data_IF_925206767562
#
_entry.id   IF_925206767562
#
_cell.length_a   1.000
_cell.length_b   1.000
_cell.length_c   1.000
_cell.angle_alpha   90.00
_cell.angle_beta   90.00
_cell.angle_gamma   90.00
#
_symmetry.space_group_name_H-M   'P 1'
#
loop_
_entity.id
_entity.type
_entity.pdbx_description
1 polymer ?
#
# COMPACT_ATOMS: atom_id res chain seq x y z
N UNK A 1 -34.54 68.77 -50.31
CA UNK A 1 -34.66 69.11 -48.43
C UNK A 1 -35.18 67.41 -48.90
N UNK A 2 -34.42 66.79 -47.69
CA UNK A 2 -35.29 65.36 -47.16
C UNK A 2 -33.81 64.41 -46.87
N UNK A 3 -33.35 65.26 -45.51
CA UNK A 3 -32.49 63.87 -44.89
C UNK A 3 -32.36 62.94 -44.42
N UNK A 4 -32.14 61.90 -44.97
CA UNK A 4 -31.92 60.55 -44.31
C UNK A 4 -30.79 60.20 -43.04
N UNK A 5 -30.46 60.56 -41.70
CA UNK A 5 -29.78 60.18 -40.89
C UNK A 5 -29.15 58.87 -41.08
N UNK A 6 -28.16 58.95 -41.81
CA UNK A 6 -27.67 57.50 -40.73
C UNK A 6 -27.45 57.19 -39.34
N UNK A 7 -27.97 56.83 -38.42
CA UNK A 7 -28.18 56.92 -37.29
C UNK A 7 -27.41 55.93 -36.64
N UNK A 8 -26.53 55.97 -36.34
CA UNK A 8 -25.17 55.00 -35.83
C UNK A 8 -26.08 54.58 -34.24
N UNK A 9 -25.80 53.48 -34.48
CA UNK A 9 -25.68 52.33 -33.30
C UNK A 9 -24.45 51.46 -33.35
N UNK A 10 -23.45 52.06 -32.88
CA UNK A 10 -22.36 50.98 -32.54
C UNK A 10 -22.57 50.03 -31.33
N UNK A 11 -22.68 48.79 -31.86
CA UNK A 11 -22.45 47.59 -31.02
C UNK A 11 -20.85 47.56 -30.78
N UNK A 12 -20.89 48.32 -29.62
CA UNK A 12 -18.75 48.24 -28.95
C UNK A 12 -18.73 47.40 -28.48
N UNK A 13 -19.50 45.90 -27.97
CA UNK A 13 -18.64 44.91 -27.48
C UNK A 13 -19.66 43.53 -27.89
N UNK A 14 -20.31 43.61 -29.24
CA UNK A 14 -20.56 42.30 -29.99
C UNK A 14 -21.49 42.00 -30.91
N UNK A 15 -21.76 40.70 -31.54
CA UNK A 15 -22.91 40.77 -33.12
C UNK A 15 -23.72 40.73 -32.74
N UNK A 16 -25.07 41.52 -32.64
CA UNK A 16 -26.15 41.39 -32.59
C UNK A 16 -26.69 40.61 -33.71
N UNK A 17 -27.82 40.11 -33.85
CA UNK A 17 -28.43 39.67 -35.16
C UNK A 17 -29.46 40.17 -34.81
N UNK A 18 -29.95 41.14 -35.71
CA UNK A 18 -31.64 41.91 -35.73
C UNK A 18 -32.57 40.32 -35.45
N UNK A 19 -33.39 40.58 -34.45
CA UNK A 19 -34.62 39.75 -34.25
C UNK A 19 -34.13 38.61 -33.06
N UNK A 20 -32.93 38.16 -32.10
CA UNK A 20 -32.70 37.36 -31.31
C UNK A 20 -32.62 38.07 -30.10
N UNK A 21 -32.66 37.93 -28.81
CA UNK A 21 -32.56 38.52 -27.70
C UNK A 21 -30.22 38.04 -27.69
N UNK A 22 -29.99 39.43 -27.05
CA UNK A 22 -28.69 39.92 -27.21
C UNK A 22 -28.05 38.78 -26.11
N UNK A 23 -28.19 37.93 -26.34
CA UNK A 23 -27.08 37.23 -24.91
C UNK A 23 -25.92 37.71 -24.89
N UNK A 24 -25.22 38.26 -23.59
CA UNK A 24 -24.08 38.66 -23.57
C UNK A 24 -23.06 37.56 -23.21
N UNK A 25 -21.21 37.35 -24.16
CA UNK A 25 -20.89 36.27 -24.30
C UNK A 25 -20.26 36.43 -22.67
N UNK A 26 -20.70 37.46 -21.67
CA UNK A 26 -20.20 37.50 -20.55
C UNK A 26 -20.83 36.57 -19.91
N UNK A 27 -22.50 36.47 -20.00
CA UNK A 27 -23.33 35.16 -19.08
C UNK A 27 -22.82 34.22 -19.21
N UNK A 28 -22.70 33.58 -20.34
CA UNK A 28 -21.86 32.42 -21.06
C UNK A 28 -21.03 32.07 -20.15
N UNK A 29 -20.04 32.87 -20.36
CA UNK A 29 -18.54 32.41 -19.75
C UNK A 29 -18.80 32.19 -18.04
N UNK A 30 -19.67 32.83 -17.36
CA UNK A 30 -20.19 33.07 -15.72
C UNK A 30 -20.51 31.16 -15.68
N UNK A 31 -22.05 30.87 -16.48
CA UNK A 31 -22.28 29.73 -16.53
C UNK A 31 -21.53 28.48 -16.91
N UNK A 32 -20.30 28.38 -17.97
CA UNK A 32 -19.54 28.19 -17.83
C UNK A 32 -18.29 27.49 -16.71
N UNK A 33 -18.08 28.92 -16.15
CA UNK A 33 -17.24 28.89 -14.62
C UNK A 33 -17.73 28.18 -13.68
N UNK A 34 -19.22 28.85 -13.72
CA UNK A 34 -20.64 27.80 -12.39
C UNK A 34 -20.15 26.46 -12.79
N UNK A 35 -19.86 25.85 -13.49
CA UNK A 35 -20.41 24.35 -13.82
C UNK A 35 -18.98 23.90 -14.08
N UNK A 36 -17.60 24.50 -14.29
CA UNK A 36 -16.68 23.86 -13.99
C UNK A 36 -16.04 24.05 -12.55
N UNK A 37 -16.31 25.12 -11.35
CA UNK A 37 -16.24 25.31 -10.06
C UNK A 37 -17.55 23.81 -9.72
N UNK A 38 -18.42 24.05 -9.95
CA UNK A 38 -18.97 22.74 -9.42
C UNK A 38 -18.53 21.04 -9.43
N UNK A 39 -17.62 21.29 -11.03
CA UNK A 39 -17.20 19.75 -11.30
C UNK A 39 -15.77 19.50 -10.90
N UNK A 40 -14.87 20.60 -10.17
CA UNK A 40 -14.01 20.73 -9.17
C UNK A 40 -13.86 20.39 -7.79
N UNK A 41 -15.22 21.13 -7.07
CA UNK A 41 -15.81 20.47 -6.17
C UNK A 41 -16.38 19.25 -6.00
N UNK A 42 -16.79 18.56 -6.61
CA UNK A 42 -17.17 16.83 -6.88
C UNK A 42 -16.03 16.31 -7.11
N UNK A 43 -14.57 16.78 -7.49
CA UNK A 43 -13.40 16.21 -7.80
C UNK A 43 -12.92 16.07 -6.34
N UNK A 44 -13.08 17.40 -5.67
CA UNK A 44 -12.09 17.34 -4.29
C UNK A 44 -13.34 16.65 -3.27
N UNK A 45 -14.31 16.67 -3.01
CA UNK A 45 -14.95 15.46 -2.32
C UNK A 45 -14.67 13.83 -2.76
N UNK A 46 -14.26 13.56 -4.04
CA UNK A 46 -13.75 12.66 -4.00
C UNK A 46 -12.70 12.34 -3.17
N UNK A 47 -11.84 13.48 -3.82
CA UNK A 47 -10.16 13.01 -2.90
C UNK A 47 -10.23 13.20 -1.33
N UNK A 48 -11.14 13.84 -0.79
CA UNK A 48 -11.18 13.20 0.25
C UNK A 48 -11.50 12.27 1.25
N UNK A 49 -12.53 11.78 0.03
CA UNK A 49 -12.99 10.53 0.49
C UNK A 49 -12.00 9.40 0.55
N UNK A 50 -11.36 9.47 -1.04
CA UNK A 50 -9.98 8.68 -1.26
C UNK A 50 -8.90 8.45 -0.46
N UNK A 51 -9.07 10.02 0.03
CA UNK A 51 -7.72 9.83 1.45
C UNK A 51 -7.85 9.06 2.06
N UNK A 52 -9.04 9.90 3.31
CA UNK A 52 -9.58 8.26 4.11
C UNK A 52 -9.44 7.07 3.99
N UNK A 53 -9.72 6.63 2.75
CA UNK A 53 -9.70 5.38 2.14
C UNK A 53 -7.97 4.88 2.34
N UNK A 54 -7.62 5.20 1.86
CA UNK A 54 -5.62 5.17 1.73
C UNK A 54 -5.28 5.67 3.00
N UNK A 55 -5.49 6.19 3.94
CA UNK A 55 -5.77 6.59 5.46
C UNK A 55 -5.82 5.22 5.96
N UNK A 56 -6.78 4.58 5.93
CA UNK A 56 -7.23 3.11 6.89
C UNK A 56 -6.59 2.14 6.05
N UNK A 57 -5.87 2.42 4.72
CA UNK A 57 -5.74 0.73 4.33
C UNK A 57 -4.58 1.04 4.82
N UNK A 58 -2.86 2.09 4.77
CA UNK A 58 -1.92 2.36 5.43
C UNK A 58 -2.00 1.82 7.26
N UNK A 59 -2.83 2.36 7.36
CA UNK A 59 -3.03 1.60 9.10
C UNK A 59 -3.42 0.36 9.35
N UNK A 60 -4.34 -0.46 8.17
CA UNK A 60 -4.28 -2.42 8.31
C UNK A 60 -3.00 -2.79 7.48
N UNK A 61 -2.23 -1.89 7.23
CA UNK A 61 -0.76 -2.74 6.65
C UNK A 61 0.18 -2.78 7.38
N UNK A 62 0.39 -1.67 8.31
CA UNK A 62 0.75 -1.43 9.54
C UNK A 62 0.52 -2.19 10.56
N UNK A 63 -0.72 -2.64 10.71
CA UNK A 63 -1.43 -3.46 11.86
C UNK A 63 -0.94 -5.11 11.29
N UNK A 64 -1.26 -5.47 10.25
CA UNK A 64 -0.82 -6.99 10.01
C UNK A 64 0.69 -7.31 9.53
N UNK A 65 1.42 -5.91 9.34
CA UNK A 65 3.05 -6.57 9.50
C UNK A 65 3.28 -6.61 10.88
N UNK A 66 3.07 -5.78 11.65
CA UNK A 66 3.11 -6.00 13.10
C UNK A 66 2.73 -7.53 13.81
N UNK A 67 1.21 -7.48 13.45
CA UNK A 67 0.91 -9.31 13.82
C UNK A 67 1.68 -10.30 13.00
N UNK A 68 1.93 -9.86 11.67
CA UNK A 68 3.37 -11.35 11.47
C UNK A 68 4.31 -11.57 11.81
N UNK A 69 5.31 -9.98 12.08
CA UNK A 69 6.28 -10.25 12.68
C UNK A 69 6.32 -10.48 14.22
N UNK A 70 5.42 -10.14 15.19
CA UNK A 70 5.02 -10.91 16.52
C UNK A 70 4.70 -12.30 16.21
N UNK A 71 3.82 -12.96 15.33
CA UNK A 71 3.82 -14.17 14.98
C UNK A 71 5.22 -14.99 15.23
N UNK A 72 6.24 -14.55 13.77
CA UNK A 72 7.36 -15.16 13.65
C UNK A 72 8.11 -15.19 14.91
N UNK A 73 7.75 -13.86 15.83
CA UNK A 73 9.10 -13.89 17.09
C UNK A 73 8.55 -14.73 18.06
N UNK A 74 7.37 -14.88 18.06
CA UNK A 74 6.89 -15.73 18.99
C UNK A 74 6.19 -17.53 18.67
N UNK A 75 7.14 -17.68 17.58
CA UNK A 75 6.80 -19.19 17.11
C UNK A 75 8.01 -19.67 17.05
N UNK A 76 9.31 -19.08 17.18
CA UNK A 76 10.95 -19.45 17.39
C UNK A 76 11.01 -20.53 18.45
N UNK A 77 10.80 -21.42 18.77
CA UNK A 77 11.66 -22.30 19.51
C UNK A 77 11.65 -23.50 18.65
N UNK A 78 12.67 -24.13 17.86
CA UNK A 78 12.58 -25.81 17.42
C UNK A 78 13.21 -26.41 18.84
N UNK A 79 12.88 -27.24 19.42
CA UNK A 79 13.39 -28.46 19.98
C UNK A 79 13.67 -29.51 19.53
N UNK A 80 14.97 -29.85 19.23
CA UNK A 80 15.45 -31.19 18.61
C UNK A 80 16.27 -32.24 19.36
N UNK A 81 15.34 -32.89 20.04
CA UNK A 81 15.74 -34.07 20.61
C UNK A 81 16.75 -35.63 20.23
N UNK A 82 17.43 -35.60 20.08
CA UNK A 82 18.37 -36.40 19.30
C UNK A 82 19.28 -37.89 20.06
N UNK A 83 18.45 -38.78 19.89
CA UNK A 83 18.36 -40.22 20.80
C UNK A 83 19.69 -40.82 20.02
N UNK A 84 21.02 -41.00 20.77
CA UNK A 84 22.29 -41.85 20.43
C UNK A 84 22.21 -43.01 21.01
N UNK A 85 22.69 -44.02 20.64
CA UNK A 85 23.07 -45.38 21.57
C UNK A 85 24.98 -45.25 21.23
N UNK A 86 24.51 -44.93 22.85
CA UNK A 86 26.54 -44.59 23.16
C UNK A 86 27.38 -45.84 24.05
N UNK A 87 26.79 -47.14 23.26
CA UNK A 87 27.50 -48.21 23.25
C UNK A 87 29.02 -48.24 22.33
N UNK A 88 30.02 -48.90 22.83
CA UNK A 88 31.59 -48.67 22.50
C UNK A 88 31.65 -49.26 21.00
N UNK A 89 30.82 -50.06 20.49
CA UNK A 89 30.52 -50.49 19.10
C UNK A 89 30.17 -49.22 18.42
N UNK A 90 29.36 -48.23 19.14
CA UNK A 90 28.73 -47.18 18.23
C UNK A 90 30.11 -45.95 18.22
N UNK A 91 31.53 -45.88 18.42
CA UNK A 91 32.29 -45.31 18.82
C UNK A 91 32.94 -44.25 17.78
N UNK A 92 32.91 -45.47 16.00
CA UNK A 92 33.35 -44.12 15.13
C UNK A 92 32.14 -43.32 14.69
N UNK A 93 30.59 -44.13 14.68
CA UNK A 93 29.46 -43.48 14.13
C UNK A 93 29.24 -42.41 14.78
N UNK A 94 29.60 -42.49 16.61
CA UNK A 94 29.37 -41.27 17.22
C UNK A 94 29.63 -39.90 16.98
N UNK A 95 30.91 -40.01 16.12
CA UNK A 95 31.60 -38.86 15.82
C UNK A 95 31.06 -38.08 14.07
N UNK A 96 30.80 -39.45 12.85
CA UNK A 96 30.09 -38.89 12.46
C UNK A 96 28.44 -38.52 12.47
N UNK A 97 27.81 -38.75 14.03
CA UNK A 97 26.42 -38.50 13.87
C UNK A 97 26.87 -37.12 14.43
N UNK A 98 27.45 -36.90 15.41
CA UNK A 98 28.09 -35.16 16.36
C UNK A 98 27.87 -33.94 14.78
N UNK A 99 29.12 -34.53 13.98
CA UNK A 99 29.05 -33.48 12.46
C UNK A 99 27.82 -33.54 11.61
N UNK A 100 26.94 -34.55 12.00
CA UNK A 100 25.61 -34.13 10.66
C UNK A 100 24.70 -33.45 11.51
N UNK A 101 24.82 -33.87 12.98
CA UNK A 101 23.85 -33.20 13.97
C UNK A 101 24.29 -31.17 14.12
N UNK A 102 25.81 -30.83 14.05
CA UNK A 102 26.18 -29.80 13.83
C UNK A 102 25.63 -29.00 12.06
N UNK A 103 25.62 -30.00 11.32
CA UNK A 103 24.83 -29.45 10.31
C UNK A 103 23.82 -28.93 9.71
N UNK A 104 23.15 -30.21 10.81
CA UNK A 104 21.35 -29.88 10.96
C UNK A 104 21.31 -28.23 11.39
N UNK A 105 22.18 -28.16 12.70
CA UNK A 105 21.93 -26.84 13.41
C UNK A 105 22.54 -25.48 13.00
N UNK A 106 23.47 -25.92 12.13
CA UNK A 106 23.72 -24.59 11.29
C UNK A 106 22.58 -24.16 10.03
N UNK A 107 22.22 -25.11 9.37
CA UNK A 107 20.97 -25.08 8.17
C UNK A 107 19.57 -24.71 8.96
N UNK A 108 19.77 -25.25 10.00
CA UNK A 108 18.54 -24.48 10.20
C UNK A 108 19.01 -23.24 10.97
N UNK A 109 20.17 -22.59 11.47
CA UNK A 109 20.09 -21.36 12.20
C UNK A 109 20.47 -20.28 10.69
N UNK A 110 20.66 -20.83 9.65
CA UNK A 110 20.63 -19.90 8.42
C UNK A 110 19.64 -19.56 8.10
N UNK A 111 18.69 -20.82 8.26
CA UNK A 111 16.86 -20.13 7.77
C UNK A 111 15.98 -19.82 8.83
N UNK A 112 16.16 -19.91 10.03
CA UNK A 112 15.96 -19.26 11.29
C UNK A 112 16.63 -18.94 12.13
N UNK A 113 17.55 -17.82 11.67
CA UNK A 113 18.38 -17.19 12.71
C UNK A 113 17.76 -17.20 14.21
N UNK A 114 16.89 -16.13 14.35
CA UNK A 114 16.14 -16.68 15.44
C UNK A 114 15.67 -17.14 16.29
N UNK A 115 15.75 -18.34 16.10
CA UNK A 115 15.44 -20.04 16.41
C UNK A 115 16.32 -20.42 17.38
N UNK A 116 15.56 -20.50 18.87
CA UNK A 116 16.92 -21.57 20.00
C UNK A 116 15.85 -23.20 19.42
N UNK A 117 17.77 -23.83 19.51
CA UNK A 117 17.85 -24.44 18.99
C UNK A 117 18.59 -25.26 20.52
N UNK A 118 18.20 -26.86 21.00
CA UNK A 118 18.67 -27.68 22.12
C UNK A 118 18.33 -28.80 21.66
N UNK A 119 20.00 -29.10 22.10
CA UNK A 119 20.31 -31.07 21.80
C UNK A 119 20.29 -31.20 23.10
N UNK A 120 19.77 -32.52 23.16
CA UNK A 120 19.89 -33.76 24.49
C UNK A 120 20.32 -34.79 24.03
N UNK A 121 21.49 -35.44 24.05
CA UNK A 121 22.21 -36.71 24.10
C UNK A 121 21.86 -37.76 25.77
N UNK A 122 21.44 -39.15 25.05
CA UNK A 122 20.99 -39.91 25.90
C UNK A 122 21.77 -41.19 25.64
N UNK A 123 21.64 -41.73 26.86
CA UNK A 123 22.17 -43.16 27.02
C UNK A 123 21.60 -43.73 26.95
N UNK A 124 21.05 -45.14 26.29
CA UNK A 124 20.37 -45.68 26.80
C UNK A 124 21.28 -47.52 27.07
N UNK A 125 20.79 -47.62 28.63
CA UNK A 125 21.64 -47.98 29.88
C UNK A 125 21.25 -49.41 29.68
#
# INVERSE_FOLDING_TARGET
MGKRKLLKLSCRIGWCRHDGECHTVFEDNVELLKRRLAAVEREATQMEHFSVIRSEMESRIQKVAKEIQLSYATTSTLELVIVMDYTGSMGPWNAEAKTAIMSIIDNVKKDHPCTNVRVGIYRLS
#
